data_IF_283926500124
#
_entry.id   IF_283926500124
#
_cell.length_a   1.000
_cell.length_b   1.000
_cell.length_c   1.000
_cell.angle_alpha   90.00
_cell.angle_beta   90.00
_cell.angle_gamma   90.00
#
_symmetry.space_group_name_H-M   'P 1'
#
loop_
_entity.id
_entity.type
_entity.pdbx_description
1 polymer ?
#
# COMPACT_ATOMS: atom_id res chain seq x y z
N UNK A 1 4.66 26.53 7.79
CA UNK A 1 5.11 24.96 8.81
C UNK A 1 4.15 23.90 7.55
N UNK A 2 5.16 22.99 7.19
CA UNK A 2 4.94 21.89 6.80
C UNK A 2 4.57 20.59 7.48
N UNK A 3 3.28 19.90 7.75
CA UNK A 3 3.29 19.30 8.65
C UNK A 3 2.95 18.11 8.04
N UNK A 4 4.43 17.27 7.86
CA UNK A 4 4.31 16.45 7.83
C UNK A 4 4.56 14.93 8.75
N UNK A 5 4.43 13.89 8.39
CA UNK A 5 4.67 12.39 8.82
C UNK A 5 6.15 12.33 9.11
N UNK A 6 7.19 12.64 10.10
CA UNK A 6 8.30 11.99 10.10
C UNK A 6 8.73 10.50 10.67
N UNK A 7 8.41 9.97 9.43
CA UNK A 7 8.69 8.34 9.59
C UNK A 7 10.26 7.82 10.65
N UNK A 8 10.14 6.97 11.22
CA UNK A 8 11.12 6.50 12.27
C UNK A 8 10.94 4.78 11.71
N UNK A 9 11.61 4.35 11.05
CA UNK A 9 11.43 2.59 10.40
C UNK A 9 12.84 1.83 11.65
N UNK A 10 12.38 1.25 12.23
CA UNK A 10 12.72 0.54 12.99
C UNK A 10 12.53 -0.97 12.79
N UNK A 11 13.81 -2.25 12.46
CA UNK A 11 13.07 -3.72 11.93
C UNK A 11 13.09 -4.34 13.45
N UNK A 12 11.66 -5.20 13.55
CA UNK A 12 11.01 -5.71 14.76
C UNK A 12 10.86 -7.19 14.41
N UNK A 13 10.99 -8.13 15.49
CA UNK A 13 10.41 -9.37 15.42
C UNK A 13 9.13 -9.30 16.15
N UNK A 14 7.94 -9.66 15.61
CA UNK A 14 6.54 -10.01 15.95
C UNK A 14 6.50 -11.74 16.40
N UNK A 15 6.00 -11.81 17.27
CA UNK A 15 5.47 -13.34 17.42
C UNK A 15 4.22 -13.52 17.64
N UNK A 16 4.16 -14.31 16.51
CA UNK A 16 2.59 -15.05 15.93
C UNK A 16 2.31 -15.84 16.98
N UNK A 17 1.27 -16.40 17.26
CA UNK A 17 0.67 -17.52 17.42
C UNK A 17 0.93 -18.65 16.60
N UNK A 18 1.12 -19.77 17.03
CA UNK A 18 1.68 -20.86 16.77
C UNK A 18 3.55 -20.92 15.89
N UNK A 19 3.91 -20.34 17.21
CA UNK A 19 5.38 -20.05 17.33
C UNK A 19 5.88 -19.53 15.99
N UNK A 20 5.48 -19.27 14.95
CA UNK A 20 5.62 -18.07 13.84
C UNK A 20 6.46 -16.92 14.14
N UNK A 21 7.92 -16.46 13.73
CA UNK A 21 8.26 -15.27 14.21
C UNK A 21 8.26 -14.54 12.54
N UNK A 22 7.70 -13.32 12.85
CA UNK A 22 7.73 -12.53 11.41
C UNK A 22 8.75 -11.19 11.93
N UNK A 23 9.58 -10.73 10.90
CA UNK A 23 10.70 -9.48 11.33
C UNK A 23 9.71 -8.63 9.72
N UNK A 24 9.46 -8.04 10.23
CA UNK A 24 9.49 -6.49 9.49
C UNK A 24 9.38 -4.73 10.13
N UNK A 25 9.01 -3.76 9.38
CA UNK A 25 9.42 -2.80 10.08
C UNK A 25 8.41 -1.83 10.82
N UNK A 26 8.74 -1.66 12.29
CA UNK A 26 7.87 -0.27 12.24
C UNK A 26 8.33 1.28 12.91
N UNK A 27 7.37 2.03 12.55
CA UNK A 27 7.33 3.43 12.59
C UNK A 27 7.19 3.45 14.12
N UNK A 28 8.62 4.07 14.65
CA UNK A 28 8.69 4.68 16.62
C UNK A 28 7.46 5.57 16.49
N UNK A 29 7.16 6.53 15.81
CA UNK A 29 6.67 7.45 16.20
C UNK A 29 4.93 7.40 15.86
N UNK A 30 4.46 6.48 15.03
CA UNK A 30 3.47 6.06 15.07
C UNK A 30 2.79 4.80 15.58
N UNK A 31 4.01 4.01 15.63
CA UNK A 31 3.56 2.54 16.02
C UNK A 31 3.29 1.81 14.89
N UNK A 32 2.91 2.08 13.54
CA UNK A 32 2.25 1.79 12.13
C UNK A 32 3.35 0.61 12.12
N UNK A 33 2.45 -0.32 11.84
CA UNK A 33 3.83 -1.96 11.34
C UNK A 33 3.59 -1.94 9.81
N UNK A 34 4.41 -2.36 8.44
CA UNK A 34 4.49 -2.47 7.45
C UNK A 34 4.32 -4.09 7.33
N UNK A 35 3.93 -4.07 5.69
CA UNK A 35 3.93 -5.63 5.30
C UNK A 35 4.74 -5.99 4.84
N UNK A 36 6.16 -7.04 5.04
CA UNK A 36 6.78 -7.23 4.40
C UNK A 36 6.89 -8.24 3.28
N UNK A 37 5.45 -8.22 2.80
CA UNK A 37 5.56 -9.31 1.48
C UNK A 37 5.20 -7.98 0.70
N UNK A 38 4.30 -6.47 0.96
CA UNK A 38 4.12 -5.47 -0.10
C UNK A 38 5.71 -4.51 -0.10
N UNK A 39 6.45 -4.20 0.48
CA UNK A 39 7.36 -3.56 0.89
C UNK A 39 8.67 -4.20 1.24
N UNK A 40 9.77 -3.72 0.46
CA UNK A 40 11.42 -4.03 0.72
C UNK A 40 11.59 -3.66 2.07
N UNK A 41 11.74 -4.33 3.21
CA UNK A 41 12.00 -4.43 4.75
C UNK A 41 14.00 -3.78 4.68
N UNK A 42 14.32 -4.55 3.57
CA UNK A 42 15.55 -4.10 3.73
C UNK A 42 16.33 -2.59 3.37
N UNK A 43 15.03 -2.23 2.70
CA UNK A 43 15.38 -0.57 2.19
C UNK A 43 14.73 0.10 3.53
N UNK A 44 13.58 0.03 3.67
CA UNK A 44 13.19 0.86 4.69
C UNK A 44 13.23 0.89 6.24
N UNK A 45 13.89 -0.71 6.38
CA UNK A 45 14.62 -0.81 8.12
C UNK A 45 16.10 -1.34 8.01
N UNK A 46 16.90 -1.07 7.46
CA UNK A 46 18.52 -2.43 7.29
C UNK A 46 18.92 -2.72 8.49
N UNK A 47 18.12 -2.14 9.51
CA UNK A 47 18.98 -2.14 11.03
C UNK A 47 17.73 -2.19 11.71
N UNK A 48 17.86 -3.57 12.90
CA UNK A 48 17.33 -3.73 14.59
C UNK A 48 17.39 -2.47 15.71
N UNK A 49 18.55 -1.80 15.39
CA UNK A 49 19.22 -1.32 16.42
C UNK A 49 19.07 0.46 15.75
N UNK A 50 19.15 1.17 14.49
CA UNK A 50 19.02 2.33 13.71
C UNK A 50 17.85 2.59 13.41
N UNK A 51 16.75 3.82 13.38
CA UNK A 51 16.19 3.80 12.52
C UNK A 51 16.27 4.38 11.67
N UNK A 52 15.36 4.51 10.63
CA UNK A 52 15.88 4.74 9.40
C UNK A 52 14.58 5.80 9.38
N UNK A 53 14.79 6.85 8.54
CA UNK A 53 13.90 7.78 7.97
C UNK A 53 13.59 7.59 6.28
N UNK A 54 13.63 6.34 5.90
CA UNK A 54 13.29 6.05 4.46
C UNK A 54 11.79 6.40 3.98
N UNK A 55 11.48 6.95 2.65
CA UNK A 55 10.22 7.67 2.55
C UNK A 55 9.54 5.95 1.74
N UNK A 56 8.43 5.81 2.49
CA UNK A 56 7.61 4.90 2.16
C UNK A 56 6.55 5.55 0.76
N UNK A 57 6.30 4.48 -0.37
CA UNK A 57 5.26 5.15 -1.02
C UNK A 57 3.61 5.62 -0.66
N UNK A 58 3.33 6.30 -0.79
CA UNK A 58 1.95 6.84 -0.07
C UNK A 58 0.38 5.86 -0.26
N UNK A 59 1.15 4.71 -1.57
CA UNK A 59 0.00 3.83 -1.30
C UNK A 59 0.33 2.74 -0.61
N UNK A 60 1.07 2.65 0.42
CA UNK A 60 1.78 1.55 0.68
C UNK A 60 0.46 1.34 2.37
N UNK A 61 0.29 0.13 2.79
CA UNK A 61 -0.59 0.17 3.84
C UNK A 61 0.05 -0.75 4.83
N UNK A 62 -0.61 0.43 5.56
CA UNK A 62 -0.27 0.18 7.24
C UNK A 62 -0.72 -0.54 7.99
N UNK A 63 -0.53 -0.98 8.85
CA UNK A 63 -1.37 -1.83 10.30
C UNK A 63 -0.88 -1.61 11.43
N UNK A 64 -2.03 -1.57 12.88
CA UNK A 64 -1.94 -0.86 13.58
C UNK A 64 -1.66 -1.99 14.61
N UNK A 65 -1.98 -3.10 14.45
CA UNK A 65 -1.57 -4.36 15.28
C UNK A 65 -1.00 -5.78 14.79
N UNK A 66 -0.11 -6.61 15.13
CA UNK A 66 0.64 -7.79 14.44
C UNK A 66 -0.23 -8.75 14.25
N UNK A 67 -1.56 -8.46 14.73
CA UNK A 67 -2.96 -9.86 14.40
C UNK A 67 -3.35 -9.21 12.64
N UNK A 68 -3.43 -7.42 12.82
CA UNK A 68 -3.58 -7.11 11.14
C UNK A 68 -2.92 -7.61 10.18
N UNK A 69 -2.00 -7.76 10.43
CA UNK A 69 -0.77 -7.60 9.59
C UNK A 69 -0.51 -9.47 9.86
N UNK A 70 -0.85 -10.00 10.49
CA UNK A 70 -0.70 -11.55 10.29
C UNK A 70 -2.23 -11.93 9.35
N UNK A 71 -3.38 -11.08 9.50
CA UNK A 71 -4.24 -11.77 8.29
C UNK A 71 -4.14 -11.47 7.24
N UNK A 72 -3.57 -9.98 6.96
CA UNK A 72 -3.15 -9.60 5.66
C UNK A 72 -2.00 -10.30 5.09
N UNK A 73 -1.25 -10.80 5.57
CA UNK A 73 -0.30 -12.02 5.30
C UNK A 73 -0.94 -13.48 5.02
N UNK A 74 -1.95 -13.29 5.34
CA UNK A 74 -2.52 -15.03 5.13
C UNK A 74 -3.10 -15.07 4.10
N UNK A 75 -3.56 -13.81 4.07
CA UNK A 75 -4.48 -13.23 2.80
C UNK A 75 -3.44 -13.19 1.59
N UNK A 76 -2.68 -12.78 1.67
CA UNK A 76 -1.47 -13.19 0.27
C UNK A 76 -1.71 -14.61 0.20
N UNK A 77 -1.40 -15.62 1.04
CA UNK A 77 -1.26 -17.05 0.68
C UNK A 77 -2.35 -17.87 -0.07
N UNK A 78 -2.92 -17.19 0.55
CA UNK A 78 -5.14 -17.54 -0.01
C UNK A 78 -4.90 -16.97 -1.20
N UNK A 79 -4.82 -15.45 -1.69
CA UNK A 79 -4.53 -15.16 -3.16
C UNK A 79 -3.59 -15.79 -4.06
N UNK A 80 -2.78 -16.49 -3.60
CA UNK A 80 -1.68 -17.19 -4.56
C UNK A 80 -2.37 -18.30 -4.96
N UNK A 81 -3.16 -19.29 -3.79
CA UNK A 81 -3.90 -20.00 -4.37
C UNK A 81 -5.24 -19.55 -4.79
N UNK A 82 -5.90 -18.49 -5.01
CA UNK A 82 -6.68 -17.96 -6.03
C UNK A 82 -6.46 -18.07 -7.11
N UNK A 83 -5.33 -17.00 -6.96
CA UNK A 83 -5.04 -17.08 -8.88
C UNK A 83 -4.94 -18.19 -9.38
N UNK A 84 -5.34 -19.52 -9.04
CA UNK A 84 -4.95 -20.62 -9.35
C UNK A 84 -6.29 -21.13 -10.28
N UNK A 85 -7.45 -20.22 -9.65
CA UNK A 85 -8.82 -20.25 -9.67
C UNK A 85 -9.88 -19.26 -10.49
N UNK A 86 -9.08 -18.16 -10.77
CA UNK A 86 -9.38 -17.42 -11.41
C UNK A 86 -9.65 -17.65 -12.76
N UNK A 87 -10.81 -17.86 -13.70
CA UNK A 87 -11.34 -18.40 -15.30
C UNK A 87 -10.67 -16.62 -15.49
N UNK A 88 -9.72 -16.95 -16.50
CA UNK A 88 -9.35 -15.81 -17.22
C UNK A 88 -9.97 -15.16 -18.06
N UNK A 89 -10.29 -13.92 -17.50
CA UNK A 89 -11.04 -13.13 -18.24
C UNK A 89 -10.26 -12.54 -19.62
N UNK A 90 -10.85 -13.04 -20.94
CA UNK A 90 -9.98 -12.25 -21.99
C UNK A 90 -9.87 -11.11 -21.98
N UNK A 91 -8.77 -10.81 -22.66
CA UNK A 91 -8.08 -9.41 -22.96
C UNK A 91 -9.37 -8.92 -24.21
N UNK A 92 -10.33 -7.56 -23.49
CA UNK A 92 -10.78 -7.09 -24.52
C UNK A 92 -10.30 -5.77 -24.70
N UNK A 93 -9.51 -5.56 -25.64
CA UNK A 93 -9.14 -3.91 -26.28
C UNK A 93 -10.45 -3.36 -26.75
N UNK A 94 -10.72 -2.42 -26.48
CA UNK A 94 -11.77 -1.88 -26.85
C UNK A 94 -11.90 -0.47 -26.61
N UNK A 95 -11.53 0.79 -27.63
CA UNK A 95 -11.32 1.97 -27.76
C UNK A 95 -12.07 2.86 -27.95
N UNK A 96 -12.29 3.48 -27.14
CA UNK A 96 -14.04 4.28 -27.03
C UNK A 96 -13.36 5.85 -26.63
N UNK A 97 -13.44 6.61 -27.99
CA UNK A 97 -12.97 8.39 -28.12
C UNK A 97 -14.32 8.48 -27.84
N UNK A 98 -13.72 10.05 -26.98
CA UNK A 98 -14.96 10.87 -26.19
C UNK A 98 -14.54 11.74 -27.40
N UNK A 99 -16.39 12.19 -28.20
CA UNK A 99 -16.54 13.16 -28.66
C UNK A 99 -16.84 14.26 -28.37
N UNK A 100 -16.43 15.29 -27.40
CA UNK A 100 -17.12 16.42 -26.92
C UNK A 100 -17.98 17.32 -28.00
N UNK A 101 -19.16 17.08 -27.84
CA UNK A 101 -20.32 18.19 -28.24
C UNK A 101 -20.11 18.96 -27.48
N UNK A 102 -19.89 20.37 -27.70
CA UNK A 102 -19.33 22.25 -27.29
C UNK A 102 -21.34 22.78 -27.41
N UNK A 103 -21.59 22.44 -26.41
CA UNK A 103 -22.71 22.66 -26.33
C UNK A 103 -22.76 24.48 -26.08
N UNK A 104 -23.20 25.32 -27.31
CA UNK A 104 -23.67 26.75 -27.22
C UNK A 104 -23.81 26.81 -26.17
N UNK A 105 -23.73 28.62 -25.87
CA UNK A 105 -24.13 29.72 -24.76
C UNK A 105 -24.21 31.19 -25.65
N UNK A 106 -24.83 31.80 -25.86
CA UNK A 106 -25.12 33.13 -25.99
C UNK A 106 -24.24 34.40 -26.26
N UNK A 107 -24.46 35.22 -26.89
CA UNK A 107 -24.52 36.47 -26.39
C UNK A 107 -25.28 38.04 -28.15
N UNK A 108 -25.96 38.65 -27.39
CA UNK A 108 -27.00 39.63 -27.73
C UNK A 108 -26.25 40.82 -28.93
N UNK A 109 -26.81 41.50 -29.86
CA UNK A 109 -26.66 42.48 -29.91
C UNK A 109 -27.80 42.68 -30.79
N UNK A 110 -28.05 43.70 -30.21
CA UNK A 110 -29.32 44.61 -30.36
C UNK A 110 -28.84 46.57 -29.91
N UNK A 111 -28.66 47.22 -31.56
CA UNK A 111 -28.51 48.88 -31.65
C UNK A 111 -28.44 48.51 -33.21
#
# INVERSE_FOLDING_TARGET
MIYGWEAKWIRRKYKMGEGLEIETCQDLSTGLIVCPLCVDISYLCPSFTEPSTASISTDAVFFFSSEDLFHHMKAHAKAGEWSKHIPSEVEEEGEEYFEEEGEEDSATDDV
#
